data_IF_368909406919
#
_entry.id   IF_368909406919
#
_cell.length_a   1.000
_cell.length_b   1.000
_cell.length_c   1.000
_cell.angle_alpha   90.00
_cell.angle_beta   90.00
_cell.angle_gamma   90.00
#
_symmetry.space_group_name_H-M   'P 1'
#
loop_
_entity.id
_entity.type
_entity.pdbx_description
1 polymer ?
#
# COMPACT_ATOMS: atom_id res chain seq x y z
N UNK A 1 5.01 -31.72 1.12
CA UNK A 1 5.46 -30.56 2.13
C UNK A 1 6.31 -29.39 1.15
N UNK A 2 7.48 -29.77 0.89
CA UNK A 2 8.56 -28.65 0.27
C UNK A 2 7.80 -27.96 -0.53
N UNK A 3 7.11 -28.68 -1.65
CA UNK A 3 6.60 -27.76 -2.94
C UNK A 3 5.56 -26.75 -2.51
N UNK A 4 4.41 -27.12 -1.44
CA UNK A 4 3.78 -26.32 -1.27
C UNK A 4 4.67 -24.72 -0.61
N UNK A 5 5.66 -25.24 0.41
CA UNK A 5 6.13 -24.15 1.01
C UNK A 5 7.04 -22.87 -0.37
N UNK A 6 7.45 -24.03 -1.28
CA UNK A 6 8.41 -23.24 -2.39
C UNK A 6 7.53 -22.99 -3.17
N UNK A 7 6.50 -23.30 -3.71
CA UNK A 7 5.37 -22.47 -4.27
C UNK A 7 4.86 -20.91 -3.46
N UNK A 8 4.23 -21.35 -2.37
CA UNK A 8 3.90 -19.89 -1.54
C UNK A 8 4.73 -19.06 -1.57
N UNK A 9 6.18 -19.61 -0.78
CA UNK A 9 7.39 -18.47 -0.97
C UNK A 9 7.49 -17.79 -2.11
N UNK A 10 7.32 -18.31 -3.50
CA UNK A 10 7.43 -17.47 -4.79
C UNK A 10 6.18 -16.55 -4.64
N UNK A 11 5.02 -17.52 -4.76
CA UNK A 11 4.01 -16.29 -4.68
C UNK A 11 4.09 -14.64 -3.55
N UNK A 12 4.36 -15.35 -2.49
CA UNK A 12 4.79 -13.88 -1.36
C UNK A 12 5.75 -13.04 -2.12
N UNK A 13 6.90 -13.65 -2.91
CA UNK A 13 8.35 -13.11 -3.19
C UNK A 13 7.51 -12.11 -4.50
N UNK A 14 6.96 -12.85 -5.51
CA UNK A 14 6.08 -11.59 -6.72
C UNK A 14 5.39 -10.66 -5.90
N UNK A 15 4.04 -11.26 -5.07
CA UNK A 15 3.20 -9.80 -4.56
C UNK A 15 3.81 -9.12 -3.56
N UNK A 16 5.39 -9.08 -2.97
CA UNK A 16 5.74 -8.34 -2.43
C UNK A 16 6.82 -7.60 -3.45
N UNK A 17 7.85 -8.27 -4.56
CA UNK A 17 8.12 -7.54 -5.30
C UNK A 17 7.41 -6.45 -5.95
N UNK A 18 6.03 -6.87 -6.17
CA UNK A 18 5.09 -6.06 -7.10
C UNK A 18 5.29 -5.44 -6.11
N UNK A 19 4.64 -5.32 -5.08
CA UNK A 19 4.12 -4.25 -4.09
C UNK A 19 5.39 -3.25 -3.65
N UNK A 20 6.79 -3.37 -3.45
CA UNK A 20 7.70 -2.72 -3.72
C UNK A 20 8.16 -1.85 -4.65
N UNK A 21 7.68 -1.90 -6.16
CA UNK A 21 8.30 -1.53 -6.95
C UNK A 21 6.75 -0.65 -7.20
N UNK A 22 5.95 -1.10 -7.01
CA UNK A 22 4.13 0.11 -6.99
C UNK A 22 4.42 1.27 -6.48
N UNK A 23 4.75 1.07 -4.57
CA UNK A 23 5.11 2.23 -3.84
C UNK A 23 6.26 3.07 -4.26
N UNK A 24 7.37 2.57 -4.58
CA UNK A 24 8.56 3.26 -5.13
C UNK A 24 8.42 3.73 -6.57
N UNK A 25 7.50 3.85 -7.49
CA UNK A 25 6.82 4.60 -8.46
C UNK A 25 6.82 5.70 -8.02
N UNK A 26 6.08 6.52 -6.89
CA UNK A 26 5.97 7.35 -6.34
C UNK A 26 6.91 8.37 -5.35
N UNK A 27 7.01 9.58 -6.11
CA UNK A 27 7.96 10.17 -5.96
C UNK A 27 7.83 10.84 -4.54
N UNK A 28 8.80 10.64 -4.11
CA UNK A 28 9.16 10.48 -2.38
C UNK A 28 8.93 9.19 -1.43
N UNK A 29 8.21 8.35 -1.98
CA UNK A 29 7.97 7.45 -1.06
C UNK A 29 9.33 6.30 -1.04
N UNK A 30 9.89 5.55 -0.03
CA UNK A 30 10.39 4.66 0.01
C UNK A 30 9.62 3.52 1.07
N UNK A 31 10.41 2.16 0.59
CA UNK A 31 9.74 1.25 1.34
C UNK A 31 11.32 0.41 1.37
N UNK A 32 11.09 -0.60 2.73
CA UNK A 32 11.88 -1.52 2.64
C UNK A 32 11.79 -2.76 1.49
N UNK A 33 12.57 -3.60 0.75
CA UNK A 33 12.64 -4.69 0.37
C UNK A 33 12.52 -5.53 1.01
N UNK A 34 11.05 -6.34 0.41
CA UNK A 34 10.86 -7.34 0.98
C UNK A 34 11.64 -8.71 1.33
N UNK A 35 12.35 -9.09 1.70
CA UNK A 35 12.97 -10.50 1.83
C UNK A 35 12.71 -11.46 2.32
N UNK A 36 11.44 -11.63 2.90
CA UNK A 36 10.30 -12.51 3.62
C UNK A 36 9.50 -11.88 4.07
N UNK A 37 8.53 -12.63 4.63
CA UNK A 37 7.18 -12.73 5.37
C UNK A 37 5.95 -12.18 4.37
N UNK A 38 4.91 -11.20 4.98
CA UNK A 38 4.22 -10.47 4.58
C UNK A 38 3.82 -9.23 4.39
N UNK A 39 4.77 -8.24 4.77
CA UNK A 39 4.75 -7.26 5.00
C UNK A 39 5.97 -6.69 4.86
N UNK A 40 5.75 -4.70 4.21
CA UNK A 40 6.87 -4.24 4.25
C UNK A 40 6.89 -2.87 5.08
N UNK A 41 7.45 -1.95 5.38
CA UNK A 41 7.34 -0.92 6.00
C UNK A 41 7.66 0.08 4.82
N UNK A 42 6.74 1.84 4.68
CA UNK A 42 6.83 2.15 4.02
C UNK A 42 7.16 3.32 4.40
N UNK A 43 7.91 4.43 4.22
CA UNK A 43 8.20 5.68 4.70
C UNK A 43 7.40 6.71 3.86
N UNK A 44 6.73 7.62 4.31
CA UNK A 44 6.09 8.50 3.94
C UNK A 44 6.25 9.75 4.47
N UNK A 45 7.35 10.36 5.28
CA UNK A 45 7.82 11.24 5.81
C UNK A 45 8.24 12.41 4.90
N UNK A 46 8.29 12.22 3.62
CA UNK A 46 8.77 13.44 2.59
C UNK A 46 7.73 13.97 2.59
N UNK A 47 6.38 13.51 2.30
CA UNK A 47 5.30 14.16 2.67
C UNK A 47 4.80 15.44 3.97
N UNK A 48 5.71 14.85 5.12
CA UNK A 48 5.00 15.83 6.40
C UNK A 48 4.03 17.04 6.39
N UNK A 49 5.17 17.63 5.35
CA UNK A 49 4.77 19.38 5.49
C UNK A 49 3.50 19.33 4.93
N UNK A 50 2.61 18.51 3.83
CA UNK A 50 1.50 18.10 2.77
C UNK A 50 0.83 18.06 3.94
N UNK A 51 1.03 17.03 4.32
CA UNK A 51 0.03 15.97 6.06
C UNK A 51 -0.39 17.16 7.14
N UNK A 52 0.84 17.97 7.53
CA UNK A 52 0.70 19.33 8.76
C UNK A 52 -0.47 20.56 7.33
N UNK A 53 -0.33 20.65 6.67
CA UNK A 53 -0.88 21.80 5.80
C UNK A 53 -2.99 21.45 6.18
N UNK A 54 -2.48 20.10 5.37
CA UNK A 54 -3.99 19.64 5.52
C UNK A 54 -4.63 18.98 6.66
N UNK A 55 -3.77 18.98 8.17
CA UNK A 55 -4.67 18.55 9.73
C UNK A 55 -4.16 17.16 9.90
N UNK A 56 -3.55 16.63 8.88
CA UNK A 56 -2.82 15.43 9.28
C UNK A 56 -1.56 15.38 10.09
N UNK A 57 -2.07 15.84 11.65
CA UNK A 57 -0.66 16.05 12.61
C UNK A 57 -0.06 14.29 13.07
N UNK A 58 -0.29 13.19 12.67
CA UNK A 58 -0.06 12.11 13.50
C UNK A 58 -0.48 10.86 12.34
N UNK A 59 0.79 10.00 12.75
CA UNK A 59 0.57 8.80 11.54
C UNK A 59 -0.71 7.73 11.77
N UNK A 60 -1.34 7.98 12.87
CA UNK A 60 -2.51 7.53 13.49
C UNK A 60 -3.44 8.17 12.44
N UNK A 61 -3.14 9.58 12.63
CA UNK A 61 -4.41 10.17 11.50
C UNK A 61 -4.66 10.15 9.75
N UNK A 62 -2.96 9.86 10.08
CA UNK A 62 -3.08 9.38 8.13
C UNK A 62 -3.94 8.33 8.17
N UNK A 63 -3.75 6.91 8.77
CA UNK A 63 -4.04 6.27 8.86
C UNK A 63 -5.81 6.22 8.72
N UNK A 64 -6.69 6.79 9.62
CA UNK A 64 -7.84 7.35 9.82
C UNK A 64 -8.77 8.03 8.54
N UNK A 65 -7.27 8.51 7.95
CA UNK A 65 -7.80 9.63 6.66
C UNK A 65 -7.86 8.44 5.25
N UNK A 66 -6.52 7.73 5.25
CA UNK A 66 -6.81 6.88 4.24
C UNK A 66 -8.04 5.59 4.28
N UNK A 67 -8.19 5.33 5.17
CA UNK A 67 -9.40 4.49 5.68
C UNK A 67 -10.62 4.94 4.92
N UNK A 68 -11.22 6.12 5.07
CA UNK A 68 -12.14 6.77 4.86
C UNK A 68 -12.23 6.96 3.34
N UNK A 69 -13.29 7.02 2.86
CA UNK A 69 -13.68 7.58 1.48
C UNK A 69 -13.03 8.67 0.67
N UNK A 70 -12.31 8.82 -0.12
CA UNK A 70 -12.40 7.86 -1.31
C UNK A 70 -11.43 7.04 -1.32
N UNK A 71 -10.22 6.74 -0.32
CA UNK A 71 -9.30 5.82 -0.63
C UNK A 71 -9.59 4.72 -0.40
N UNK A 72 -10.11 4.24 0.97
CA UNK A 72 -10.59 2.54 1.37
C UNK A 72 -9.34 2.12 1.55
N UNK A 73 -8.17 2.65 2.25
CA UNK A 73 -6.74 1.71 2.18
C UNK A 73 -6.88 1.89 3.94
N UNK A 74 -6.53 0.39 4.39
CA UNK A 74 -6.02 0.22 5.70
C UNK A 74 -4.75 -0.15 5.60
N UNK A 75 -3.89 0.84 6.67
CA UNK A 75 -2.45 0.47 7.40
C UNK A 75 -1.98 0.61 8.63
N UNK A 76 -1.35 0.03 8.88
CA UNK A 76 -0.85 0.79 10.22
C UNK A 76 0.24 1.51 10.54
N UNK A 77 0.07 2.39 11.22
CA UNK A 77 0.87 3.56 11.27
C UNK A 77 1.94 3.56 12.37
N UNK A 78 2.78 3.91 12.14
CA UNK A 78 4.22 4.32 12.70
C UNK A 78 3.56 4.29 14.42
N UNK A 79 3.16 5.00 15.07
CA UNK A 79 2.61 4.80 16.53
C UNK A 79 1.94 3.55 16.96
N UNK A 80 1.34 2.51 16.16
CA UNK A 80 1.20 1.54 16.45
C UNK A 80 2.20 0.26 16.09
N UNK A 81 3.58 0.98 15.57
CA UNK A 81 4.71 -0.27 15.49
C UNK A 81 5.95 0.60 16.32
N UNK A 82 5.24 1.67 17.41
CA UNK A 82 6.31 2.24 18.48
C UNK A 82 7.62 3.28 17.60
N UNK A 83 7.03 3.57 16.93
CA UNK A 83 7.65 5.25 16.15
C UNK A 83 7.00 6.56 16.81
N UNK A 84 7.72 7.42 16.42
CA UNK A 84 7.33 8.57 17.28
C UNK A 84 5.64 9.21 16.54
N UNK A 85 4.95 9.46 17.53
CA UNK A 85 3.83 10.09 16.79
C UNK A 85 3.90 10.70 15.62
N UNK A 86 4.83 11.36 15.20
CA UNK A 86 4.96 12.54 14.11
C UNK A 86 5.80 11.89 12.67
N UNK A 87 6.27 10.29 13.32
CA UNK A 87 7.08 9.38 12.20
C UNK A 87 5.75 8.95 11.33
N UNK A 88 5.58 9.54 10.09
CA UNK A 88 4.69 8.96 9.01
C UNK A 88 5.00 7.75 8.53
N UNK A 89 6.02 6.49 9.04
CA UNK A 89 6.14 5.19 8.46
C UNK A 89 4.72 4.78 8.62
N UNK A 90 4.69 3.55 7.59
CA UNK A 90 3.49 2.67 7.74
C UNK A 90 4.29 1.24 7.29
N UNK A 91 2.98 -0.01 8.60
CA UNK A 91 3.45 -1.22 7.57
C UNK A 91 1.73 -1.60 6.88
N UNK A 92 2.55 -1.82 5.66
CA UNK A 92 1.64 -2.46 4.66
C UNK A 92 2.26 -4.33 4.32
N UNK A 93 0.35 -4.98 4.24
CA UNK A 93 0.25 -5.94 4.15
C UNK A 93 0.33 -5.99 2.46
N UNK A 94 0.92 -7.17 1.91
CA UNK A 94 1.21 -7.19 0.27
C UNK A 94 0.39 -9.02 0.50
N UNK A 95 -0.64 -9.48 1.32
CA UNK A 95 -1.39 -10.84 1.19
C UNK A 95 -2.36 -10.36 1.27
N UNK A 96 -3.19 -9.44 0.28
CA UNK A 96 -4.48 -9.21 0.30
C UNK A 96 -5.22 -9.67 -1.29
N UNK A 97 -4.93 -10.91 -1.20
CA UNK A 97 -5.63 -12.09 -2.34
C UNK A 97 -6.45 -13.26 -1.93
N UNK A 98 -6.78 -14.37 -2.14
CA UNK A 98 -7.33 -15.69 -2.02
C UNK A 98 -5.84 -16.67 -2.65
N UNK A 99 -5.27 -16.52 -1.12
CA UNK A 99 -3.90 -17.56 -1.44
C UNK A 99 -4.49 -19.02 -2.02
N UNK A 100 -5.61 -19.84 -1.85
CA UNK A 100 -5.85 -20.98 -2.67
C UNK A 100 -5.66 -21.12 -4.11
N UNK A 101 -6.43 -20.09 -4.73
CA UNK A 101 -6.80 -19.85 -6.10
C UNK A 101 -5.86 -19.65 -6.39
N UNK A 102 -4.65 -18.43 -5.85
CA UNK A 102 -3.31 -18.07 -6.64
C UNK A 102 -2.22 -19.38 -6.52
N UNK A 103 -2.18 -20.13 -5.49
CA UNK A 103 -1.85 -21.02 -5.46
C UNK A 103 -2.00 -22.14 -6.57
N UNK A 104 -3.29 -22.65 -7.10
CA UNK A 104 -3.14 -23.56 -8.20
C UNK A 104 -3.07 -22.56 -9.78
N UNK A 105 -3.44 -21.49 -9.54
CA UNK A 105 -2.83 -21.24 -11.04
C UNK A 105 -1.59 -20.57 -10.97
N UNK A 106 -0.72 -20.66 -10.17
CA UNK A 106 0.76 -20.56 -9.89
C UNK A 106 1.30 -22.17 -10.65
N UNK A 107 0.44 -23.31 -9.92
CA UNK A 107 0.77 -24.70 -10.04
C UNK A 107 0.62 -24.76 -11.79
N UNK A 108 -0.52 -24.37 -12.46
CA UNK A 108 -0.60 -24.59 -13.63
C UNK A 108 0.35 -24.01 -14.81
N UNK A 109 0.05 -22.56 -14.30
CA UNK A 109 1.01 -21.46 -14.73
C UNK A 109 1.67 -20.61 -14.16
N UNK A 110 3.40 -21.26 -13.65
CA UNK A 110 4.21 -20.83 -13.28
C UNK A 110 5.05 -19.70 -14.13
N UNK A 111 4.71 -18.35 -13.37
CA UNK A 111 5.56 -17.15 -14.40
C UNK A 111 6.92 -17.00 -14.46
N UNK A 112 7.88 -16.86 -15.28
CA UNK A 112 8.93 -17.03 -15.40
C UNK A 112 9.84 -15.88 -15.39
N UNK A 113 9.06 -14.96 -16.58
CA UNK A 113 9.61 -13.57 -16.76
C UNK A 113 8.87 -12.26 -15.89
N UNK A 114 9.33 -11.20 -15.90
CA UNK A 114 9.15 -9.69 -15.47
C UNK A 114 7.49 -9.35 -15.51
N UNK A 115 7.38 -9.98 -16.76
CA UNK A 115 5.76 -9.12 -17.34
C UNK A 115 5.21 -10.52 -17.05
N UNK A 116 5.01 -11.79 -16.99
CA UNK A 116 4.95 -13.01 -17.03
C UNK A 116 3.92 -12.63 -14.93
N UNK A 117 4.70 -12.40 -14.25
CA UNK A 117 4.99 -11.94 -12.81
C UNK A 117 3.82 -10.78 -12.51
N UNK A 118 3.98 -9.72 -13.32
CA UNK A 118 2.99 -8.77 -13.11
C UNK A 118 1.75 -9.23 -13.43
N UNK A 119 1.52 -9.70 -14.80
CA UNK A 119 -0.08 -10.26 -14.98
C UNK A 119 -0.59 -11.24 -14.04
N UNK A 120 0.31 -12.27 -13.15
CA UNK A 120 -0.12 -13.20 -11.96
C UNK A 120 -0.40 -12.50 -10.72
N UNK A 121 0.34 -11.05 -10.78
CA UNK A 121 -0.79 -10.27 -9.74
C UNK A 121 -2.23 -9.58 -10.48
N UNK A 122 -2.05 -8.85 -11.37
CA UNK A 122 -3.17 -8.75 -12.10
C UNK A 122 -4.32 -9.61 -11.78
N UNK A 123 -4.39 -10.90 -12.27
CA UNK A 123 -5.27 -12.07 -12.41
C UNK A 123 -4.97 -12.20 -10.56
N UNK A 124 -4.52 -12.73 -9.72
CA UNK A 124 -4.94 -13.39 -8.64
C UNK A 124 -4.69 -12.24 -7.33
N UNK A 125 -3.92 -10.85 -7.61
CA UNK A 125 -4.50 -10.14 -6.31
C UNK A 125 -4.86 -8.58 -6.48
N UNK A 126 -6.29 -8.75 -7.26
CA UNK A 126 -6.84 -7.26 -7.64
C UNK A 126 -7.06 -6.00 -6.67
N UNK A 127 -7.23 -6.87 -5.15
CA UNK A 127 -7.19 -6.05 -4.34
C UNK A 127 -6.73 -5.20 -3.83
N UNK A 128 -5.18 -5.99 -3.96
CA UNK A 128 -3.41 -5.33 -3.43
C UNK A 128 -3.42 -4.23 -4.94
N UNK A 129 -3.85 -4.53 -5.42
CA UNK A 129 -3.41 -3.52 -7.02
C UNK A 129 -4.38 -2.10 -6.80
N UNK A 130 -5.96 -2.47 -6.35
CA UNK A 130 -6.72 -1.50 -6.35
C UNK A 130 -5.99 -0.82 -4.76
N UNK A 131 -5.85 -1.34 -4.08
CA UNK A 131 -5.06 -0.17 -2.51
C UNK A 131 -4.08 0.26 -3.18
N UNK A 132 -2.89 -0.35 -3.66
CA UNK A 132 -1.99 0.73 -4.31
C UNK A 132 -2.33 1.65 -5.16
N UNK A 133 -2.95 1.52 -6.13
CA UNK A 133 -3.98 2.79 -6.69
C UNK A 133 -4.65 3.91 -5.86
N UNK A 134 -5.27 3.55 -5.06
CA UNK A 134 -5.71 4.04 -3.84
C UNK A 134 -4.57 5.12 -3.34
N UNK A 135 -3.53 4.46 -2.84
CA UNK A 135 -2.50 5.18 -1.99
C UNK A 135 -1.81 5.95 -3.17
N UNK A 136 -1.44 6.17 -4.14
CA UNK A 136 -0.93 6.54 -5.49
C UNK A 136 -1.84 7.73 -5.39
N UNK A 137 -3.25 7.69 -5.97
CA UNK A 137 -4.40 9.01 -5.64
C UNK A 137 -4.06 9.62 -4.49
N UNK A 138 -4.15 9.34 -3.44
CA UNK A 138 -3.89 9.42 -2.07
C UNK A 138 -2.30 10.93 -2.33
N UNK A 139 -1.45 10.81 -2.58
CA UNK A 139 -0.21 11.15 -2.47
C UNK A 139 -0.35 11.85 -3.70
N UNK A 140 -0.92 11.73 -4.70
CA UNK A 140 -1.27 12.49 -6.11
C UNK A 140 -1.56 14.11 -5.26
N UNK A 141 -2.80 13.60 -4.85
CA UNK A 141 -3.84 14.36 -4.15
C UNK A 141 -3.44 15.51 -3.04
N UNK A 142 -2.50 14.85 -2.23
CA UNK A 142 -1.79 15.41 -1.46
C UNK A 142 -0.20 16.77 -1.84
N UNK A 143 0.29 16.15 -3.01
CA UNK A 143 1.12 16.77 -3.66
C UNK A 143 0.66 17.96 -4.51
N UNK A 144 -0.21 17.90 -5.17
CA UNK A 144 -1.09 18.27 -6.09
C UNK A 144 -1.65 19.56 -5.29
N UNK A 145 -2.03 19.65 -4.01
CA UNK A 145 -2.51 20.76 -3.16
C UNK A 145 -1.70 21.98 -2.24
N UNK A 146 -0.49 21.74 -3.05
CA UNK A 146 0.03 22.74 -2.33
C UNK A 146 0.61 23.74 -3.17
N UNK A 147 0.05 23.94 -4.25
CA UNK A 147 -0.71 24.88 -5.11
C UNK A 147 -1.51 25.92 -5.22
N UNK A 148 -2.31 25.05 -4.50
CA UNK A 148 -3.96 25.92 -4.54
C UNK A 148 -4.02 25.94 -3.00
N UNK A 149 -4.68 26.93 -2.37
CA UNK A 149 -4.65 27.32 -1.08
C UNK A 149 -6.13 26.99 -0.57
N UNK A 150 -6.42 25.83 -0.96
CA UNK A 150 -7.46 25.19 -0.74
C UNK A 150 -7.58 24.00 0.26
N UNK A 151 -8.51 24.77 1.30
CA UNK A 151 -8.65 24.00 2.45
C UNK A 151 -9.72 22.91 2.08
N UNK A 152 -9.33 21.36 2.17
CA UNK A 152 -10.06 20.39 1.91
C UNK A 152 -11.07 20.48 2.66
N UNK A 153 -12.32 20.80 2.63
CA UNK A 153 -13.66 20.39 2.79
C UNK A 153 -13.61 18.79 3.01
N UNK A 154 -12.76 18.40 4.15
CA UNK A 154 -13.50 17.54 4.82
C UNK A 154 -14.96 17.22 5.28
N UNK A 155 -15.91 18.36 5.46
CA UNK A 155 -17.01 18.15 5.29
C UNK A 155 -17.85 18.01 4.28
N UNK A 156 -17.69 17.59 2.71
CA UNK A 156 -18.30 17.06 2.13
C UNK A 156 -18.56 15.13 2.13
N UNK A 157 -17.69 14.88 3.57
CA UNK A 157 -17.39 13.15 3.67
C UNK A 157 -18.33 12.93 4.76
N UNK A 158 -19.42 13.91 5.15
CA UNK A 158 -20.65 13.97 5.86
C UNK A 158 -21.44 13.16 5.42
N UNK A 159 -21.51 11.73 5.79
CA UNK A 159 -22.87 10.55 5.53
C UNK A 159 -23.85 11.05 5.50
N UNK A 160 -24.32 11.40 4.20
CA UNK A 160 -26.14 11.10 4.65
C UNK A 160 -26.89 10.04 5.01
N UNK A 161 -27.25 10.37 5.96
CA UNK A 161 -27.78 8.68 6.88
C UNK A 161 -28.88 7.91 5.86
#
# INVERSE_FOLDING_TARGET
MDEYFEITRRIHQIMGEYTYNALNKIDGIETTKPQATYYLLADFNHFKSEFYKSGITTSQKLAETLIQHPYHTAIIAGDGLVLERTDFSARLAYVDYDGSKAYEYYQMNPPKSTSEKEEFVQINAPRLIAGLEKLELFFDNIGSNTDSNSQIKLDSVIVSR
#
